data_IF_325785159248
#
_entry.id   IF_325785159248
#
_cell.length_a   1.000
_cell.length_b   1.000
_cell.length_c   1.000
_cell.angle_alpha   90.00
_cell.angle_beta   90.00
_cell.angle_gamma   90.00
#
_symmetry.space_group_name_H-M   'P 1'
#
loop_
_entity.id
_entity.type
_entity.pdbx_description
1 polymer ?
#
# COMPACT_ATOMS: atom_id res chain seq x y z
N UNK A 1 10.29 -4.16 21.73
CA UNK A 1 9.59 -3.09 20.76
C UNK A 1 9.83 -3.44 19.05
N UNK A 2 9.98 -4.17 18.58
CA UNK A 2 10.69 -4.71 17.59
C UNK A 2 9.75 -5.14 16.47
N UNK A 3 8.61 -6.43 17.02
CA UNK A 3 8.15 -7.30 15.97
C UNK A 3 6.94 -5.97 15.10
N UNK A 4 6.26 -5.09 15.90
CA UNK A 4 5.60 -4.17 14.77
C UNK A 4 6.17 -3.32 13.63
N UNK A 5 7.04 -3.13 13.79
CA UNK A 5 7.79 -2.74 12.75
C UNK A 5 8.08 -3.62 11.76
N UNK A 6 8.78 -5.15 11.51
CA UNK A 6 8.58 -5.62 10.40
C UNK A 6 7.01 -6.48 10.58
N UNK A 7 5.82 -6.31 10.77
CA UNK A 7 4.70 -6.39 10.43
C UNK A 7 4.66 -5.34 9.60
N UNK A 8 4.88 -4.14 9.72
CA UNK A 8 4.30 -3.01 8.84
C UNK A 8 5.14 -3.36 7.60
N UNK A 9 6.30 -3.47 7.61
CA UNK A 9 7.22 -3.65 6.45
C UNK A 9 6.58 -4.37 5.24
N UNK A 10 6.44 -5.82 5.87
CA UNK A 10 6.02 -7.35 5.17
C UNK A 10 4.38 -6.96 4.36
N UNK A 11 3.81 -6.08 5.46
CA UNK A 11 2.51 -5.67 5.04
C UNK A 11 2.60 -4.42 3.23
N UNK A 12 3.55 -3.83 3.78
CA UNK A 12 3.60 -2.93 2.51
C UNK A 12 4.54 -3.23 1.38
N UNK A 13 5.30 -4.50 1.37
CA UNK A 13 6.10 -4.85 0.65
C UNK A 13 5.12 -6.09 -0.38
N UNK A 14 4.19 -6.60 0.44
CA UNK A 14 2.76 -7.47 -0.09
C UNK A 14 2.16 -7.06 -0.61
N UNK A 15 1.45 -5.51 0.19
CA UNK A 15 0.76 -4.89 -1.35
C UNK A 15 0.92 -4.41 -2.20
N UNK A 16 2.49 -4.08 -2.59
CA UNK A 16 3.03 -3.60 -3.85
C UNK A 16 3.29 -5.08 -4.60
N UNK A 17 3.56 -6.05 -4.32
CA UNK A 17 3.57 -7.78 -5.11
C UNK A 17 2.50 -7.63 -5.83
N UNK A 18 1.19 -7.57 -4.51
CA UNK A 18 0.10 -7.79 -5.26
C UNK A 18 -0.40 -7.11 -6.67
N UNK A 19 -0.61 -5.39 -5.77
CA UNK A 19 -1.07 -4.84 -6.75
C UNK A 19 0.06 -4.77 -8.73
N UNK A 20 1.41 -5.29 -8.38
CA UNK A 20 1.84 -5.74 -9.73
C UNK A 20 1.49 -7.01 -10.67
N UNK A 21 1.10 -8.22 -9.55
CA UNK A 21 0.59 -9.33 -10.29
C UNK A 21 -0.89 -8.82 -10.68
N UNK A 22 -1.68 -8.18 -9.86
CA UNK A 22 -2.61 -7.51 -10.26
C UNK A 22 -2.73 -7.01 -11.72
N UNK A 23 -1.93 -6.01 -11.67
CA UNK A 23 -1.81 -4.98 -12.60
C UNK A 23 -0.89 -6.09 -14.08
N UNK A 24 -0.30 -6.68 -13.52
CA UNK A 24 0.16 -7.74 -14.90
C UNK A 24 -0.39 -8.82 -15.11
N UNK A 25 0.21 -10.45 -14.98
CA UNK A 25 -0.18 -11.72 -15.02
C UNK A 25 -1.52 -11.57 -14.55
N UNK A 26 -1.96 -11.30 -13.80
CA UNK A 26 -4.01 -11.33 -13.85
C UNK A 26 -4.36 -10.75 -14.66
N UNK A 27 -4.74 -9.66 -15.10
CA UNK A 27 -5.14 -9.01 -16.02
C UNK A 27 -5.36 -9.32 -17.53
N UNK A 28 -3.83 -9.79 -18.14
CA UNK A 28 -3.38 -10.57 -19.04
C UNK A 28 -4.36 -12.10 -19.00
N UNK A 29 -4.84 -12.76 -18.12
CA UNK A 29 -4.95 -13.93 -17.86
C UNK A 29 -6.77 -13.46 -18.33
N UNK A 30 -7.20 -12.60 -17.87
CA UNK A 30 -8.74 -12.14 -17.76
C UNK A 30 -8.92 -11.69 -18.89
N UNK A 31 -7.95 -10.71 -19.84
CA UNK A 31 -8.41 -10.57 -21.12
C UNK A 31 -8.65 -11.49 -21.88
N UNK A 32 -8.17 -12.81 -21.84
CA UNK A 32 -8.45 -13.73 -22.97
C UNK A 32 -9.90 -13.93 -22.77
N UNK A 33 -10.78 -13.83 -21.39
CA UNK A 33 -11.86 -13.87 -21.31
C UNK A 33 -12.88 -12.56 -21.61
N UNK A 34 -12.43 -11.69 -21.51
CA UNK A 34 -13.17 -10.18 -21.00
C UNK A 34 -12.66 -9.79 -22.46
N UNK A 35 -13.37 -9.71 -23.52
CA UNK A 35 -12.60 -8.55 -24.50
C UNK A 35 -12.70 -7.26 -24.12
N UNK A 36 -13.33 -6.67 -23.10
CA UNK A 36 -13.64 -5.06 -22.39
C UNK A 36 -12.18 -5.28 -21.79
N UNK A 37 -11.67 -5.93 -21.77
CA UNK A 37 -10.40 -5.70 -19.89
C UNK A 37 -9.51 -5.53 -21.79
N UNK A 38 -9.32 -6.82 -22.54
CA UNK A 38 -8.74 -6.71 -23.50
C UNK A 38 -8.52 -5.52 -24.35
N UNK A 39 -9.32 -4.77 -24.85
CA UNK A 39 -9.47 -4.01 -25.49
C UNK A 39 -8.72 -2.24 -24.69
N UNK A 40 -8.39 -2.57 -23.28
CA UNK A 40 -8.08 -1.11 -22.53
C UNK A 40 -6.52 -1.70 -22.73
N UNK A 41 -5.81 -0.56 -22.48
CA UNK A 41 -4.25 -0.58 -22.53
C UNK A 41 -4.34 -0.68 -21.31
N UNK A 42 -3.30 -1.60 -20.70
CA UNK A 42 -2.88 -2.38 -19.53
C UNK A 42 -2.40 -1.62 -18.41
N UNK A 43 -2.07 -0.22 -18.53
CA UNK A 43 -1.91 0.04 -17.67
C UNK A 43 -2.72 1.22 -16.76
N UNK A 44 -3.93 0.97 -17.86
CA UNK A 44 -5.58 1.58 -17.16
C UNK A 44 -6.48 0.43 -16.89
N UNK A 45 -6.09 -0.84 -17.41
CA UNK A 45 -6.99 -2.17 -17.35
C UNK A 45 -7.96 -2.37 -15.80
N UNK A 46 -6.52 -1.85 -14.86
CA UNK A 46 -6.36 -2.47 -13.50
C UNK A 46 -7.83 -1.32 -13.30
N UNK A 47 -6.95 -0.28 -13.53
CA UNK A 47 -7.41 0.94 -12.47
C UNK A 47 -9.37 1.11 -13.11
N UNK A 48 -9.89 0.97 -14.46
CA UNK A 48 -11.01 0.68 -14.83
C UNK A 48 -11.53 -0.42 -14.82
N UNK A 49 -11.16 -1.89 -13.86
CA UNK A 49 -11.72 -2.75 -13.64
C UNK A 49 -12.06 -2.17 -12.49
N UNK A 50 -11.68 -1.23 -11.41
CA UNK A 50 -11.53 -0.97 -9.72
C UNK A 50 -13.21 -0.19 -9.84
N UNK A 51 -12.72 0.40 -10.95
CA UNK A 51 -13.86 1.70 -10.95
C UNK A 51 -15.49 1.10 -11.71
N UNK A 52 -15.42 -0.13 -12.22
CA UNK A 52 -16.44 -0.75 -12.83
C UNK A 52 -16.74 -1.93 -11.84
N UNK A 53 -18.15 -1.95 -10.94
CA UNK A 53 -18.17 -3.12 -10.11
C UNK A 53 -18.67 -4.63 -11.17
N UNK A 54 -19.57 -4.00 -12.21
CA UNK A 54 -20.06 -5.13 -13.05
C UNK A 54 -18.71 -6.20 -13.78
N UNK A 55 -17.86 -4.84 -14.03
CA UNK A 55 -16.66 -5.78 -14.96
C UNK A 55 -15.82 -6.13 -13.83
N UNK A 56 -15.56 -5.66 -12.39
CA UNK A 56 -14.86 -6.65 -11.47
C UNK A 56 -15.93 -7.83 -11.02
N UNK A 57 -17.27 -7.67 -11.12
CA UNK A 57 -17.53 -8.81 -10.57
C UNK A 57 -17.37 -9.91 -11.18
N UNK A 58 -17.48 -9.89 -12.75
CA UNK A 58 -17.27 -10.84 -13.51
C UNK A 58 -15.95 -11.12 -13.81
N UNK A 59 -14.83 -10.86 -13.61
CA UNK A 59 -13.68 -10.65 -13.11
C UNK A 59 -13.14 -11.79 -12.09
N UNK A 60 -14.10 -11.60 -10.76
CA UNK A 60 -13.93 -12.39 -9.88
C UNK A 60 -14.72 -13.76 -9.99
N UNK A 61 -16.46 -13.73 -11.22
CA UNK A 61 -16.57 -15.15 -11.37
C UNK A 61 -15.54 -15.96 -12.40
N UNK A 62 -14.93 -15.36 -13.49
CA UNK A 62 -13.98 -15.79 -14.27
C UNK A 62 -13.09 -16.58 -13.08
N UNK A 63 -12.17 -15.62 -12.11
CA UNK A 63 -11.30 -16.06 -11.26
C UNK A 63 -11.75 -17.47 -10.75
N UNK A 64 -12.98 -17.33 -10.15
CA UNK A 64 -13.80 -18.87 -9.18
C UNK A 64 -13.63 -20.02 -10.16
N UNK A 65 -14.40 -20.13 -11.82
CA UNK A 65 -14.42 -20.74 -12.78
C UNK A 65 -13.00 -21.35 -13.40
N UNK A 66 -11.96 -20.19 -13.48
CA UNK A 66 -11.06 -21.11 -14.39
C UNK A 66 -9.88 -20.78 -13.53
N UNK A 67 -10.62 -21.39 -12.42
CA UNK A 67 -9.04 -21.20 -11.27
C UNK A 67 -7.62 -21.84 -11.39
N UNK A 68 -7.66 -23.15 -12.11
CA UNK A 68 -6.75 -23.40 -12.89
C UNK A 68 -5.83 -22.93 -13.59
N UNK A 69 -6.08 -21.95 -14.66
CA UNK A 69 -4.91 -20.49 -14.87
C UNK A 69 -4.63 -20.14 -14.29
N UNK A 70 -4.93 -19.68 -12.80
CA UNK A 70 -4.37 -18.78 -12.08
C UNK A 70 -3.33 -19.50 -11.11
N UNK A 71 -3.18 -20.95 -11.55
CA UNK A 71 -2.11 -21.49 -10.96
C UNK A 71 -0.70 -21.32 -10.55
N UNK A 72 -0.28 -20.59 -11.80
CA UNK A 72 1.09 -20.16 -12.11
C UNK A 72 1.42 -18.37 -11.27
N UNK A 73 0.06 -18.08 -10.73
CA UNK A 73 0.15 -16.86 -10.28
C UNK A 73 -0.33 -16.99 -8.46
N UNK A 74 -1.41 -17.90 -8.53
CA UNK A 74 -1.64 -18.22 -6.88
C UNK A 74 -1.09 -19.52 -6.78
N UNK A 75 0.37 -18.77 -5.59
CA UNK A 75 1.23 -19.81 -5.48
C UNK A 75 1.84 -18.98 -4.10
N UNK A 76 2.51 -20.63 -2.96
CA UNK A 76 2.70 -20.42 -1.82
C UNK A 76 4.14 -20.22 -1.76
N UNK A 77 5.30 -19.98 -0.95
CA UNK A 77 6.57 -19.46 -0.63
C UNK A 77 7.09 -20.35 -1.32
N UNK A 78 6.67 -21.42 -1.49
CA UNK A 78 7.90 -22.69 -2.35
C UNK A 78 7.30 -23.10 -3.76
N UNK A 79 6.53 -21.45 -4.33
CA UNK A 79 6.14 -21.78 -5.50
C UNK A 79 5.16 -22.94 -6.34
N UNK A 80 4.08 -23.71 -5.14
CA UNK A 80 3.56 -24.45 -5.22
C UNK A 80 2.38 -23.69 -5.63
N UNK A 81 0.79 -24.02 -6.56
CA UNK A 81 0.03 -23.57 -6.54
C UNK A 81 -1.09 -23.83 -5.13
N UNK A 82 -1.57 -22.97 -4.92
CA UNK A 82 -2.73 -22.57 -3.84
C UNK A 82 -4.05 -23.07 -4.25
N UNK A 83 -4.49 -23.74 -3.56
CA UNK A 83 -6.25 -24.03 -4.11
C UNK A 83 -7.05 -23.58 -3.01
N UNK A 84 -6.46 -23.19 -1.89
CA UNK A 84 -7.23 -23.16 -0.81
C UNK A 84 -7.53 -21.16 -0.93
N UNK A 85 -8.55 -20.29 -0.55
CA UNK A 85 -8.16 -19.16 0.12
C UNK A 85 -7.44 -18.79 1.24
N UNK A 86 -7.75 -19.46 2.17
CA UNK A 86 -6.87 -18.86 3.60
C UNK A 86 -5.52 -19.53 3.77
N UNK A 87 -4.69 -20.17 2.86
CA UNK A 87 -3.24 -20.32 2.59
C UNK A 87 -2.84 -19.53 1.99
N UNK A 88 -1.53 -18.67 2.77
CA UNK A 88 -0.86 -17.94 2.47
C UNK A 88 -0.01 -17.72 1.37
N UNK A 89 0.20 -16.74 0.45
CA UNK A 89 0.71 -16.81 -0.87
C UNK A 89 2.03 -16.63 -0.95
N UNK A 90 3.04 -16.22 -2.12
CA UNK A 90 4.64 -15.72 -2.00
C UNK A 90 4.75 -14.38 -1.64
N UNK A 91 3.86 -13.72 -1.09
CA UNK A 91 3.33 -12.30 -0.50
C UNK A 91 3.35 -12.28 0.70
N UNK A 92 3.24 -13.03 1.54
CA UNK A 92 2.44 -13.60 2.97
C UNK A 92 1.63 -13.28 3.32
N UNK A 93 0.76 -13.06 2.07
CA UNK A 93 -0.62 -12.68 2.39
C UNK A 93 -1.89 -13.92 1.91
N UNK A 94 -2.94 -14.24 2.38
CA UNK A 94 -3.82 -15.38 1.71
C UNK A 94 -4.66 -14.61 0.82
N UNK A 95 -5.05 -15.89 -0.69
CA UNK A 95 -6.10 -15.15 -1.26
C UNK A 95 -7.06 -14.19 -0.96
N UNK A 96 -7.87 -14.94 0.37
CA UNK A 96 -8.79 -14.11 1.16
C UNK A 96 -8.70 -12.75 1.37
N UNK A 97 -7.35 -12.18 1.86
CA UNK A 97 -6.78 -11.28 2.14
C UNK A 97 -6.59 -10.11 1.12
N UNK A 98 -6.41 -10.72 0.25
CA UNK A 98 -6.02 -9.93 -1.17
C UNK A 98 -7.63 -9.48 -1.36
N UNK A 99 -8.51 -10.71 -1.93
CA UNK A 99 -9.69 -10.32 -2.48
C UNK A 99 -10.51 -9.31 -1.25
N UNK A 100 -10.07 -9.45 -0.06
CA UNK A 100 -10.45 -8.22 0.42
C UNK A 100 -10.81 -6.83 0.26
N UNK A 101 -9.23 -6.96 0.04
CA UNK A 101 -8.19 -5.99 -0.54
C UNK A 101 -8.60 -5.02 -1.53
N UNK A 102 -9.19 -6.09 -2.81
CA UNK A 102 -9.48 -5.63 -3.76
C UNK A 102 -11.15 -4.96 -3.50
N UNK A 103 -11.61 -5.64 -3.07
CA UNK A 103 -13.47 -5.17 -2.77
C UNK A 103 -13.34 -3.90 -1.86
N UNK A 104 -12.69 -3.63 -1.25
CA UNK A 104 -12.31 -2.44 -0.35
C UNK A 104 -11.67 -1.18 -0.83
N UNK A 105 -10.95 -1.74 -2.00
CA UNK A 105 -10.62 -0.43 -2.45
C UNK A 105 -11.46 0.10 -3.96
N UNK A 106 -12.60 -1.27 -4.29
CA UNK A 106 -13.29 -0.63 -5.59
C UNK A 106 -14.52 0.11 -4.80
N UNK A 107 -15.08 -0.57 -3.42
CA UNK A 107 -15.98 0.32 -2.79
C UNK A 107 -15.96 1.87 -2.28
N UNK A 108 -14.44 1.62 -1.44
CA UNK A 108 -13.89 2.83 -1.65
C UNK A 108 -13.97 4.11 -2.54
N UNK A 109 -13.62 3.08 -4.00
CA UNK A 109 -13.29 4.76 -5.00
C UNK A 109 -14.90 4.94 -5.20
N UNK A 110 -15.77 3.71 -5.15
CA UNK A 110 -16.98 3.51 -5.24
C UNK A 110 -18.12 4.45 -4.25
N UNK A 111 -17.97 5.04 -3.32
CA UNK A 111 -18.57 5.54 -2.47
C UNK A 111 -17.99 7.56 -2.21
N UNK A 112 -16.32 7.35 -2.76
CA UNK A 112 -16.18 8.76 -2.96
C UNK A 112 -16.45 9.19 -4.18
N UNK A 113 -16.92 8.37 -5.48
CA UNK A 113 -17.50 8.73 -6.76
C UNK A 113 -18.66 9.11 -6.28
N UNK A 114 -19.86 8.97 -5.43
CA UNK A 114 -21.11 9.07 -5.12
C UNK A 114 -21.55 9.74 -4.13
N UNK A 115 -20.34 10.20 -3.07
CA UNK A 115 -20.67 10.30 -2.15
C UNK A 115 -20.25 12.30 -1.99
N UNK A 116 -19.19 11.94 -2.77
CA UNK A 116 -18.60 13.40 -3.14
C UNK A 116 -19.14 13.71 -4.35
N UNK A 117 -20.35 15.08 -4.49
CA UNK A 117 -20.87 14.99 -5.98
C UNK A 117 -19.57 16.35 -5.55
N UNK A 118 -19.08 16.22 -7.00
CA UNK A 118 -18.03 17.79 -7.54
C UNK A 118 -18.60 18.93 -7.08
N UNK A 119 -17.98 19.36 -6.11
CA UNK A 119 -18.45 21.13 -5.46
C UNK A 119 -17.26 21.28 -6.74
N UNK A 120 -17.52 21.95 -7.81
CA UNK A 120 -16.79 22.38 -8.64
C UNK A 120 -17.00 23.94 -8.89
N UNK A 121 -17.08 24.10 -7.81
CA UNK A 121 -16.94 25.92 -7.36
C UNK A 121 -16.41 26.43 -5.93
N UNK A 122 -15.78 27.41 -5.74
CA UNK A 122 -14.75 27.81 -4.75
C UNK A 122 -13.88 27.00 -4.61
N UNK A 123 -12.54 27.99 -5.38
CA UNK A 123 -11.25 28.18 -4.61
C UNK A 123 -11.37 28.85 -3.28
N UNK A 124 -11.26 28.00 -2.10
CA UNK A 124 -10.76 28.43 -1.16
C UNK A 124 -10.44 27.28 -0.40
N UNK A 125 -9.14 27.20 0.31
CA UNK A 125 -8.97 25.95 1.21
C UNK A 125 -9.29 25.83 2.65
N UNK A 126 -9.79 25.06 2.88
CA UNK A 126 -9.92 24.28 4.49
C UNK A 126 -9.44 22.90 4.09
N UNK A 127 -8.07 22.24 5.08
CA UNK A 127 -8.57 20.63 4.61
C UNK A 127 -8.89 19.54 5.83
N UNK A 128 -9.89 19.61 6.31
CA UNK A 128 -9.94 18.66 7.72
C UNK A 128 -11.33 18.04 8.30
N UNK A 129 -12.31 18.39 6.93
CA UNK A 129 -13.27 17.28 7.53
C UNK A 129 -13.45 16.11 6.80
N UNK A 130 -13.62 14.83 7.91
CA UNK A 130 -13.41 13.32 7.09
C UNK A 130 -14.71 13.50 5.73
N UNK A 131 -14.32 13.03 4.91
CA UNK A 131 -15.87 13.09 3.78
C UNK A 131 -16.53 12.24 4.24
N UNK A 132 -18.04 12.15 3.84
CA UNK A 132 -19.25 11.26 4.51
C UNK A 132 -19.21 10.07 4.04
N UNK A 133 -17.78 9.88 2.33
CA UNK A 133 -17.28 8.79 1.81
C UNK A 133 -16.04 7.70 2.89
N UNK A 134 -15.74 8.87 3.31
CA UNK A 134 -14.18 8.15 4.04
C UNK A 134 -14.68 7.63 5.46
N UNK A 135 -16.38 8.23 6.18
CA UNK A 135 -16.71 8.42 7.39
C UNK A 135 -17.67 6.15 7.07
N UNK A 136 -18.12 6.19 6.06
CA UNK A 136 -18.88 5.08 5.52
C UNK A 136 -18.13 4.27 5.45
N UNK A 137 -16.91 4.60 4.30
CA UNK A 137 -15.91 3.12 4.35
C UNK A 137 -14.97 3.16 5.41
N UNK A 138 -15.06 4.15 6.98
CA UNK A 138 -13.94 3.28 8.05
C UNK A 138 -15.19 2.74 8.96
N UNK A 139 -16.66 2.79 8.66
CA UNK A 139 -17.53 2.11 9.29
C UNK A 139 -18.14 0.80 8.82
N UNK A 140 -17.61 0.77 7.53
CA UNK A 140 -17.98 -1.03 6.77
C UNK A 140 -16.65 -1.74 6.41
N UNK A 141 -15.50 -1.08 6.17
CA UNK A 141 -14.19 -1.69 5.71
C UNK A 141 -13.90 -3.57 6.28
N UNK A 142 -14.19 -3.20 7.83
CA UNK A 142 -14.10 -4.27 8.24
C UNK A 142 -14.77 -5.52 7.97
N UNK A 143 -15.98 -5.12 7.46
CA UNK A 143 -17.13 -6.46 6.80
C UNK A 143 -17.13 -6.54 5.33
N UNK A 144 -16.08 -5.71 4.74
CA UNK A 144 -15.69 -6.21 3.06
C UNK A 144 -14.53 -6.90 2.68
N UNK A 145 -15.17 -8.26 2.96
CA UNK A 145 -14.16 -9.60 2.92
C UNK A 145 -14.48 -10.69 1.76
N UNK A 146 -15.74 -10.38 1.23
CA UNK A 146 -15.61 -11.44 0.00
C UNK A 146 -16.23 -10.45 -1.44
N UNK A 147 -16.01 -11.21 -2.90
CA UNK A 147 -15.86 -10.90 -3.58
C UNK A 147 -17.50 -10.51 -3.90
N UNK A 148 -18.43 -11.38 -3.32
CA UNK A 148 -19.92 -11.48 -3.75
C UNK A 148 -20.48 -10.36 -3.43
N UNK A 149 -19.74 -9.20 -2.13
CA UNK A 149 -20.16 -8.40 -1.45
C UNK A 149 -20.31 -6.44 -2.82
N UNK A 150 -19.12 -7.14 -4.20
CA UNK A 150 -19.25 -5.97 -5.18
C UNK A 150 -20.13 -5.87 -5.68
N UNK A 151 -21.30 -6.51 -6.56
CA UNK A 151 -22.77 -6.04 -6.45
C UNK A 151 -23.52 -5.40 -6.05
N UNK A 152 -23.17 -5.54 -4.62
CA UNK A 152 -23.94 -4.86 -3.10
C UNK A 152 -23.51 -3.79 -2.49
N UNK A 153 -21.95 -2.85 -3.02
CA UNK A 153 -21.80 -1.70 -3.61
C UNK A 153 -22.29 -0.73 -3.16
N UNK A 154 -23.14 -0.78 -4.09
CA UNK A 154 -24.06 0.25 -4.62
C UNK A 154 -25.05 0.97 -3.32
N UNK A 155 -25.78 -0.35 -3.01
CA UNK A 155 -26.75 -0.54 -1.84
C UNK A 155 -26.24 -0.30 -0.29
N UNK A 156 -24.97 -0.30 -0.10
CA UNK A 156 -24.42 -0.10 1.12
C UNK A 156 -23.79 1.52 0.77
N UNK A 157 -23.67 2.12 -0.28
CA UNK A 157 -23.10 3.63 -0.23
C UNK A 157 -24.87 4.20 0.49
N UNK A 158 -25.99 3.40 0.32
CA UNK A 158 -27.14 3.93 0.77
C UNK A 158 -27.20 3.81 2.41
N UNK A 159 -26.46 3.64 3.01
CA UNK A 159 -26.68 3.20 4.35
C UNK A 159 -25.83 4.27 4.90
N UNK A 160 -26.21 4.88 6.57
CA UNK A 160 -26.01 5.74 7.10
C UNK A 160 -24.72 5.13 7.85
N UNK A 161 -23.34 5.58 8.35
CA UNK A 161 -22.98 5.24 8.86
C UNK A 161 -22.93 4.68 10.16
N UNK A 162 -23.65 5.32 11.17
CA UNK A 162 -24.40 4.63 12.25
C UNK A 162 -24.76 3.63 12.42
N UNK A 163 -25.74 3.46 10.83
CA UNK A 163 -26.76 2.29 10.91
C UNK A 163 -25.91 1.10 10.60
N UNK A 164 -24.34 1.08 10.07
CA UNK A 164 -23.68 -0.12 9.73
C UNK A 164 -23.28 -0.63 10.98
N UNK A 165 -23.03 0.48 12.02
CA UNK A 165 -22.07 0.42 13.06
C UNK A 165 -23.37 -0.36 13.68
N UNK A 166 -24.28 0.07 14.34
CA UNK A 166 -25.15 -0.69 14.72
C UNK A 166 -25.20 -1.94 14.03
N UNK A 167 -25.45 -2.26 12.71
CA UNK A 167 -26.09 -3.65 12.31
C UNK A 167 -24.76 -4.61 12.60
N UNK A 168 -23.47 -4.42 12.10
CA UNK A 168 -22.37 -4.66 12.87
C UNK A 168 -21.97 -5.74 11.38
N UNK A 169 -21.59 -7.10 12.12
CA UNK A 169 -21.51 -8.45 11.44
C UNK A 169 -22.74 -9.19 10.80
N UNK A 170 -23.65 -8.60 10.78
CA UNK A 170 -24.82 -8.80 10.41
C UNK A 170 -25.03 -8.41 8.87
N UNK A 171 -24.20 -7.28 8.32
CA UNK A 171 -24.16 -7.39 6.89
C UNK A 171 -23.85 -8.51 6.07
N UNK A 172 -22.86 -8.96 7.23
CA UNK A 172 -22.21 -10.52 6.57
C UNK A 172 -22.96 -11.70 5.78
N UNK A 173 -24.36 -11.33 6.88
CA UNK A 173 -26.18 -12.54 6.13
C UNK A 173 -26.35 -12.20 5.25
N UNK A 174 -26.13 -10.96 4.73
CA UNK A 174 -26.70 -10.17 3.81
C UNK A 174 -26.54 -9.80 2.04
N UNK A 175 -26.37 -11.55 1.60
CA UNK A 175 -26.04 -11.98 0.17
C UNK A 175 -26.93 -11.21 -0.91
N UNK A 176 -27.34 -10.70 -0.60
CA UNK A 176 -29.11 -10.07 -1.80
C UNK A 176 -29.02 -8.55 -1.48
N UNK A 177 -29.67 -7.82 -2.42
CA UNK A 177 -29.68 -6.17 -2.14
C UNK A 177 -30.92 -6.17 -1.29
N UNK A 178 -32.21 -7.09 -1.39
CA UNK A 178 -32.81 -7.00 -0.97
C UNK A 178 -33.31 -7.32 0.44
N UNK A 179 -32.36 -8.64 0.79
CA UNK A 179 -32.03 -8.50 2.32
C UNK A 179 -31.50 -7.44 2.93
N UNK A 180 -29.89 -7.04 2.19
CA UNK A 180 -29.54 -5.63 2.70
C UNK A 180 -30.33 -4.24 2.84
N UNK A 181 -31.66 -4.21 2.31
CA UNK A 181 -33.05 -3.16 1.90
C UNK A 181 -33.56 -3.52 3.38
N UNK A 182 -34.09 -4.97 3.34
CA UNK A 182 -34.67 -5.27 4.83
C UNK A 182 -33.68 -4.69 6.44
N UNK A 183 -32.78 -4.81 6.42
CA UNK A 183 -31.45 -4.44 6.72
C UNK A 183 -31.80 -2.56 7.47
N UNK A 184 -31.66 -1.84 6.17
CA UNK A 184 -31.83 -0.79 6.71
C UNK A 184 -32.84 -0.56 6.71
N UNK A 185 -34.37 -0.47 6.62
CA UNK A 185 -35.49 -0.51 7.11
C UNK A 185 -35.56 -1.04 8.22
N UNK A 186 -34.85 -2.31 8.69
CA UNK A 186 -35.48 -2.68 10.34
C UNK A 186 -34.04 -3.23 10.48
N UNK A 187 -33.24 -2.35 10.88
CA UNK A 187 -31.91 -3.34 11.83
C UNK A 187 -31.84 -4.92 12.93
N UNK A 188 -33.01 -4.59 13.29
CA UNK A 188 -33.42 -5.84 13.98
C UNK A 188 -33.94 -6.92 13.46
N UNK A 189 -34.54 -6.51 12.29
CA UNK A 189 -34.82 -7.98 11.20
C UNK A 189 -34.35 -9.12 10.84
N UNK A 190 -34.46 -10.08 11.11
CA UNK A 190 -33.80 -11.85 11.00
C UNK A 190 -33.67 -11.43 9.53
N UNK A 191 -32.36 -11.61 9.19
CA UNK A 191 -31.45 -12.18 7.95
C UNK A 191 -31.48 -13.50 8.10
N UNK A 192 -32.58 -14.04 6.46
CA UNK A 192 -32.87 -15.66 6.61
C UNK A 192 -31.30 -15.76 5.77
N UNK A 193 -30.77 -17.32 6.57
CA UNK A 193 -29.62 -17.56 5.64
C UNK A 193 -30.40 -18.43 4.87
N UNK A 194 -29.87 -18.68 3.93
CA UNK A 194 -29.91 -19.52 2.89
C UNK A 194 -29.66 -20.81 3.71
N UNK A 195 -30.63 -21.99 3.84
CA UNK A 195 -30.21 -23.18 4.47
C UNK A 195 -29.42 -24.24 3.50
N UNK A 196 -28.07 -24.23 4.24
CA UNK A 196 -26.91 -25.33 3.51
C UNK A 196 -27.53 -26.31 4.66
N UNK A 197 -27.40 -27.54 4.06
CA UNK A 197 -27.77 -28.69 4.63
C UNK A 197 -26.63 -29.44 5.81
N UNK A 198 -26.93 -29.28 7.16
CA UNK A 198 -25.93 -29.41 7.97
C UNK A 198 -25.07 -30.96 7.96
N UNK A 199 -23.76 -30.24 7.92
CA UNK A 199 -22.75 -31.99 8.09
C UNK A 199 -22.45 -31.72 9.46
N UNK A 200 -23.06 -32.04 10.74
CA UNK A 200 -22.35 -32.41 11.87
C UNK A 200 -21.39 -32.90 11.72
N UNK A 201 -20.19 -32.71 12.46
CA UNK A 201 -19.14 -33.12 13.29
C UNK A 201 -18.42 -32.53 14.32
N UNK A 202 -18.95 -31.99 15.60
CA UNK A 202 -18.83 -32.30 16.84
C UNK A 202 -17.33 -32.48 17.40
N UNK A 203 -16.65 -31.54 18.46
CA UNK A 203 -15.58 -31.98 20.01
C UNK A 203 -14.48 -32.01 19.33
N UNK A 204 -13.10 -31.76 19.33
CA UNK A 204 -13.23 -31.40 20.90
C UNK A 204 -12.08 -29.76 21.68
N UNK A 205 -13.07 -29.21 22.50
CA UNK A 205 -12.16 -28.41 23.53
C UNK A 205 -11.36 -29.11 24.73
N UNK A 206 -9.94 -28.47 24.70
CA UNK A 206 -9.06 -29.18 25.72
C UNK A 206 -9.28 -27.64 26.63
N UNK A 207 -9.27 -27.41 27.78
CA UNK A 207 -8.86 -27.30 28.61
C UNK A 207 -7.69 -27.15 30.05
N UNK A 208 -6.74 -26.57 29.77
CA UNK A 208 -5.33 -26.74 31.25
C UNK A 208 -4.47 -26.05 31.05
N UNK A 209 -3.61 -25.24 31.95
CA UNK A 209 -3.63 -25.38 33.15
C UNK A 209 -2.60 -24.64 33.83
N UNK A 210 -2.88 -23.84 35.04
CA UNK A 210 -1.91 -23.09 35.02
C UNK A 210 -0.78 -23.39 36.10
N UNK A 211 0.27 -22.97 35.88
CA UNK A 211 1.46 -22.99 37.19
C UNK A 211 2.51 -22.02 36.74
N UNK A 212 2.67 -20.78 37.52
CA UNK A 212 4.02 -19.94 37.79
C UNK A 212 5.43 -20.48 38.84
N UNK A 213 6.40 -19.86 38.97
CA UNK A 213 6.97 -19.16 39.65
C UNK A 213 8.08 -18.23 39.33
N UNK A 214 8.32 -17.45 40.93
CA UNK A 214 9.31 -15.77 41.04
C UNK A 214 10.58 -16.76 40.82
N UNK A 215 11.49 -15.38 40.53
CA UNK A 215 12.45 -14.99 41.06
C UNK A 215 13.10 -14.00 39.75
N UNK A 216 13.21 -12.63 40.60
CA UNK A 216 14.33 -11.30 41.52
C UNK A 216 15.24 -11.22 41.34
N UNK A 217 15.80 -10.24 40.44
CA UNK A 217 16.86 -9.35 40.36
C UNK A 217 17.02 -8.58 39.97
N UNK A 218 17.09 -6.71 40.84
CA UNK A 218 16.69 -5.85 40.96
C UNK A 218 18.53 -5.63 40.44
N UNK A 219 18.56 -4.25 39.81
CA UNK A 219 19.61 -3.24 40.00
C UNK A 219 19.59 -1.80 39.39
N UNK A 220 19.97 -0.79 40.03
CA UNK A 220 19.17 0.35 40.37
C UNK A 220 19.88 1.27 39.16
N UNK A 221 19.75 2.57 38.76
CA UNK A 221 19.49 3.37 37.66
C UNK A 221 21.14 4.03 37.77
N UNK A 222 21.92 4.53 36.87
CA UNK A 222 22.73 5.25 36.14
C UNK A 222 22.29 6.30 35.33
N UNK A 223 22.19 8.06 35.65
CA UNK A 223 23.29 8.93 35.12
C UNK A 223 22.91 8.83 33.35
N UNK A 224 21.75 10.42 33.34
CA UNK A 224 21.51 11.24 32.24
C UNK A 224 22.83 11.70 31.77
N UNK A 225 23.53 11.08 30.85
CA UNK A 225 24.04 12.36 30.05
C UNK A 225 23.68 12.40 28.69
N UNK A 226 24.24 13.64 27.77
CA UNK A 226 23.75 14.16 26.79
C UNK A 226 23.79 13.04 25.38
N UNK A 227 23.15 12.45 24.91
CA UNK A 227 23.32 11.33 23.87
C UNK A 227 23.94 12.21 22.58
N UNK A 228 25.09 11.95 22.65
CA UNK A 228 25.72 12.04 21.01
C UNK A 228 25.28 11.10 19.96
N UNK A 229 24.22 11.40 19.41
CA UNK A 229 24.11 10.14 17.74
C UNK A 229 24.99 9.59 17.73
N UNK A 230 25.44 7.96 17.61
CA UNK A 230 25.92 7.18 17.20
C UNK A 230 25.53 7.20 15.81
N UNK A 231 26.22 7.53 14.96
CA UNK A 231 26.22 7.59 13.16
C UNK A 231 26.45 6.10 13.31
N UNK A 232 25.56 5.87 12.09
CA UNK A 232 25.51 3.85 12.07
C UNK A 232 26.66 3.97 10.87
N UNK A 233 27.69 3.21 11.07
CA UNK A 233 28.65 2.60 10.50
C UNK A 233 28.35 2.41 8.70
N UNK A 234 27.44 2.51 8.36
CA UNK A 234 26.46 2.36 7.24
C UNK A 234 25.95 3.25 6.86
N UNK A 235 26.05 4.56 7.33
CA UNK A 235 25.54 5.60 6.83
C UNK A 235 26.33 6.42 5.59
N UNK A 236 25.63 6.74 4.74
CA UNK A 236 26.46 7.09 3.45
C UNK A 236 27.06 8.09 4.27
N UNK A 237 28.63 8.82 3.54
CA UNK A 237 29.36 9.71 3.70
C UNK A 237 29.32 10.76 3.18
N UNK A 238 29.34 11.94 3.01
CA UNK A 238 28.53 13.30 2.33
C UNK A 238 30.00 13.22 1.31
N UNK A 239 31.11 12.98 1.59
CA UNK A 239 32.32 13.36 0.65
C UNK A 239 32.45 12.18 0.12
N UNK A 240 31.59 11.23 -0.09
CA UNK A 240 31.83 9.98 -1.23
C UNK A 240 30.89 10.16 -1.99
N UNK A 241 29.65 10.98 -1.82
CA UNK A 241 28.39 11.31 -2.67
C UNK A 241 28.05 12.31 -3.36
N UNK A 242 29.13 13.72 -2.65
CA UNK A 242 29.12 14.39 -3.75
C UNK A 242 30.09 14.75 -4.47
N UNK A 243 29.80 15.81 -5.28
CA UNK A 243 30.85 16.13 -6.70
C UNK A 243 32.05 16.61 -6.00
N UNK A 244 33.66 16.98 -6.65
CA UNK A 244 34.40 17.24 -6.07
C UNK A 244 33.70 18.92 -5.82
N UNK A 245 33.38 19.57 -6.29
CA UNK A 245 32.93 21.24 -6.19
C UNK A 245 32.18 21.17 -4.82
N UNK A 246 31.40 20.30 -4.24
CA UNK A 246 30.70 20.00 -3.36
C UNK A 246 29.04 20.67 -3.28
N UNK A 247 28.57 20.66 -4.53
CA UNK A 247 27.36 21.42 -5.81
C UNK A 247 26.36 20.14 -5.85
N UNK A 248 26.92 18.82 -5.98
CA UNK A 248 26.00 17.97 -6.68
C UNK A 248 26.25 16.25 -6.58
N UNK A 249 24.98 15.67 -6.88
CA UNK A 249 26.01 14.30 -6.31
C UNK A 249 26.84 13.60 -7.69
N UNK A 250 27.49 13.00 -7.21
CA UNK A 250 28.94 12.27 -7.99
C UNK A 250 27.81 10.92 -8.32
N UNK A 251 27.92 10.72 -9.76
CA UNK A 251 26.83 9.88 -10.38
C UNK A 251 27.76 8.12 -9.63
N UNK A 252 28.95 8.49 -10.21
CA UNK A 252 29.78 7.25 -10.19
C UNK A 252 29.70 6.34 -8.87
N UNK A 253 29.41 7.33 -7.59
CA UNK A 253 29.14 6.80 -6.33
C UNK A 253 28.09 5.76 -6.29
N UNK A 254 26.97 5.70 -7.53
CA UNK A 254 26.15 4.71 -7.48
C UNK A 254 26.01 3.93 -8.28
N UNK A 255 27.10 4.07 -8.86
CA UNK A 255 27.25 2.74 -9.75
C UNK A 255 26.69 1.21 -9.89
N UNK A 256 27.94 0.90 -8.51
CA UNK A 256 27.65 -0.28 -7.53
C UNK A 256 26.17 -0.75 -6.87
N UNK A 257 25.55 0.41 -6.42
CA UNK A 257 24.51 0.39 -6.10
C UNK A 257 23.25 0.07 -6.77
N UNK A 258 23.45 0.37 -8.02
CA UNK A 258 22.33 0.67 -9.25
C UNK A 258 22.10 -0.65 -9.88
N UNK A 259 23.58 -1.80 -9.34
CA UNK A 259 23.35 -2.76 -10.48
C UNK A 259 22.74 -3.54 -9.23
N UNK A 260 22.52 -3.54 -7.67
CA UNK A 260 22.43 -4.32 -6.67
C UNK A 260 20.50 -4.90 -7.22
N UNK A 261 19.94 -6.03 -7.28
CA UNK A 261 18.97 -6.88 -7.43
C UNK A 261 17.86 -5.69 -6.43
N UNK A 262 18.45 -6.02 -5.18
CA UNK A 262 17.05 -5.06 -4.63
C UNK A 262 16.63 -3.78 -4.55
N UNK A 263 17.31 -3.12 -5.15
CA UNK A 263 17.64 -1.35 -5.51
C UNK A 263 16.59 -1.65 -6.66
N UNK A 264 17.09 -2.51 -7.50
CA UNK A 264 16.68 -2.26 -9.03
C UNK A 264 15.07 -3.08 -8.87
N UNK A 265 14.59 -3.46 -7.67
CA UNK A 265 13.75 -4.76 -7.69
C UNK A 265 12.72 -3.17 -6.89
N UNK A 266 12.93 -2.00 -6.43
CA UNK A 266 12.46 -0.61 -5.86
C UNK A 266 12.06 -0.21 -6.75
N UNK A 267 13.17 0.38 -8.16
CA UNK A 267 12.97 1.31 -8.83
C UNK A 267 12.02 1.26 -10.33
N UNK A 268 11.71 2.13 -10.77
CA UNK A 268 10.87 1.95 -11.55
C UNK A 268 11.64 2.37 -12.78
N UNK A 269 11.47 1.49 -14.11
CA UNK A 269 12.13 1.32 -15.15
C UNK A 269 14.08 1.15 -14.83
N UNK A 270 14.24 0.47 -14.13
CA UNK A 270 15.26 0.13 -13.53
C UNK A 270 16.38 -0.17 -15.22
N UNK A 271 16.08 -0.26 -16.39
CA UNK A 271 16.98 -1.09 -17.13
C UNK A 271 17.39 0.32 -18.03
N UNK A 272 16.88 1.62 -18.07
CA UNK A 272 16.95 2.58 -18.32
C UNK A 272 18.36 3.81 -17.64
N UNK A 273 19.75 2.85 -17.45
CA UNK A 273 20.73 2.94 -16.30
C UNK A 273 21.33 4.86 -16.97
N UNK A 274 21.21 5.38 -18.42
CA UNK A 274 21.73 6.91 -18.49
C UNK A 274 20.98 7.56 -17.68
N UNK A 275 19.03 7.61 -18.06
CA UNK A 275 18.41 8.42 -17.47
C UNK A 275 18.37 8.75 -16.17
N UNK A 276 18.94 7.39 -15.19
CA UNK A 276 18.72 7.04 -14.01
C UNK A 276 20.46 8.17 -13.39
N UNK A 277 21.07 7.89 -13.85
CA UNK A 277 22.33 8.43 -14.14
C UNK A 277 22.05 10.06 -13.97
N UNK A 278 21.51 10.93 -14.95
CA UNK A 278 21.31 12.17 -15.23
C UNK A 278 20.30 12.58 -14.15
N UNK A 279 19.09 11.90 -13.73
CA UNK A 279 18.42 12.21 -12.51
C UNK A 279 19.20 12.57 -11.47
N UNK A 280 20.43 11.69 -11.24
CA UNK A 280 21.33 11.68 -9.49
C UNK A 280 22.08 12.87 -10.14
N UNK A 281 22.43 13.24 -10.94
CA UNK A 281 23.55 14.17 -11.30
C UNK A 281 22.78 15.80 -11.59
N UNK A 282 21.47 15.84 -11.32
CA UNK A 282 20.46 17.07 -11.29
C UNK A 282 20.28 17.09 -9.74
N UNK A 283 20.74 16.61 -8.52
CA UNK A 283 20.29 16.17 -7.47
C UNK A 283 21.42 17.24 -6.60
N UNK A 284 21.04 18.55 -6.23
CA UNK A 284 21.81 19.62 -5.27
C UNK A 284 22.29 18.57 -3.90
N UNK A 285 23.56 19.19 -3.99
CA UNK A 285 24.40 18.73 -2.31
C UNK A 285 23.32 19.13 -1.06
N UNK A 286 22.53 20.67 -0.62
CA UNK A 286 22.12 20.73 0.30
C UNK A 286 20.93 20.31 0.75
N UNK A 287 20.04 19.68 -0.12
CA UNK A 287 19.09 18.55 -0.43
C UNK A 287 19.52 17.10 -0.39
N UNK A 288 20.73 16.63 -0.78
CA UNK A 288 21.25 15.34 -0.44
C UNK A 288 21.68 15.50 1.04
N UNK A 289 22.42 16.30 1.30
CA UNK A 289 23.12 16.29 2.74
C UNK A 289 21.80 16.44 3.85
N UNK A 290 20.57 17.16 3.92
CA UNK A 290 19.51 17.34 4.65
C UNK A 290 19.01 15.50 4.90
N UNK A 291 18.83 14.88 3.89
CA UNK A 291 18.31 13.38 3.55
C UNK A 291 19.30 12.41 4.67
N UNK A 292 20.25 12.98 4.27
CA UNK A 292 21.92 11.73 4.70
C UNK A 292 21.68 11.75 6.28
N UNK A 293 22.20 13.33 6.42
CA UNK A 293 22.44 13.98 7.78
C UNK A 293 21.06 14.03 9.20
N UNK A 294 19.88 13.95 8.07
CA UNK A 294 18.58 14.08 8.60
C UNK A 294 18.00 12.64 8.79
N UNK A 295 18.56 11.78 7.79
CA UNK A 295 17.47 10.04 8.38
C UNK A 295 18.65 9.45 8.38
N UNK A 296 19.93 9.18 8.53
CA UNK A 296 21.22 8.69 8.45
C UNK A 296 21.20 7.89 7.49
N UNK A 297 20.53 8.51 6.26
CA UNK A 297 20.43 7.33 5.18
C UNK A 297 21.97 6.42 4.75
N UNK A 298 21.62 5.51 3.75
CA UNK A 298 22.88 4.68 3.22
C UNK A 298 22.61 5.27 1.78
N UNK A 299 23.74 4.89 0.70
CA UNK A 299 23.76 5.42 -0.54
C UNK A 299 22.58 4.48 -1.32
N UNK A 300 21.92 3.27 -0.86
CA UNK A 300 21.03 2.77 -1.64
C UNK A 300 19.89 3.36 -1.35
N UNK A 301 19.42 3.74 -0.56
CA UNK A 301 18.73 4.47 0.41
C UNK A 301 18.25 5.37 -0.61
N UNK A 302 18.76 6.42 -0.23
CA UNK A 302 19.44 7.55 -0.76
C UNK A 302 18.89 7.59 -2.22
N UNK A 303 19.50 6.66 -3.19
CA UNK A 303 19.33 6.70 -4.45
C UNK A 303 17.81 6.22 -5.07
N UNK A 304 17.39 5.44 -4.20
CA UNK A 304 15.67 4.40 -4.30
C UNK A 304 15.20 6.03 -4.10
N UNK A 305 14.90 6.61 -2.99
CA UNK A 305 14.52 7.94 -2.43
C UNK A 305 14.55 8.99 -3.61
N UNK A 306 15.24 9.01 -3.95
CA UNK A 306 15.74 10.28 -4.98
C UNK A 306 15.03 9.66 -6.81
N UNK A 307 15.49 8.66 -6.71
CA UNK A 307 15.03 8.12 -8.16
C UNK A 307 13.36 7.62 -7.97
N UNK A 308 12.42 7.35 -7.41
CA UNK A 308 11.36 7.11 -6.92
C UNK A 308 10.60 8.74 -6.51
N UNK A 309 11.17 9.42 -6.11
CA UNK A 309 10.58 10.67 -5.94
C UNK A 309 10.57 11.29 -7.75
N UNK A 310 11.79 11.57 -8.18
CA UNK A 310 11.72 11.67 -9.47
C UNK A 310 10.76 11.33 -10.69
N UNK A 311 10.22 9.64 -10.41
CA UNK A 311 9.43 9.20 -10.78
C UNK A 311 7.67 9.54 -10.79
N UNK A 312 7.78 9.97 -9.49
CA UNK A 312 6.77 10.06 -8.91
C UNK A 312 5.70 11.40 -9.13
N UNK A 313 6.81 12.66 -9.51
CA UNK A 313 6.35 14.08 -9.28
C UNK A 313 7.01 14.56 -11.25
N UNK A 314 7.84 14.20 -11.68
CA UNK A 314 8.80 14.25 -13.06
C UNK A 314 9.35 15.19 -12.64
N UNK A 315 10.49 15.34 -13.84
CA UNK A 315 11.67 16.04 -14.02
C UNK A 315 11.75 17.88 -13.26
N UNK A 316 10.43 18.38 -13.44
CA UNK A 316 10.51 19.84 -13.40
C UNK A 316 10.25 20.21 -12.11
N UNK A 317 9.11 19.71 -11.23
CA UNK A 317 8.73 19.79 -9.73
C UNK A 317 9.84 19.08 -9.19
N UNK A 318 10.75 17.74 -9.30
CA UNK A 318 11.71 17.09 -9.18
C UNK A 318 12.90 18.18 -8.67
N UNK A 319 13.60 18.97 -10.25
CA UNK A 319 14.41 19.99 -10.39
C UNK A 319 14.00 21.27 -8.78
N UNK A 320 13.08 21.59 -8.51
CA UNK A 320 12.46 22.26 -7.92
C UNK A 320 12.72 22.05 -6.79
N UNK A 321 12.71 20.54 -5.80
CA UNK A 321 12.58 20.08 -4.41
C UNK A 321 13.82 19.52 -4.18
N UNK A 322 14.48 18.98 -5.42
CA UNK A 322 15.82 18.34 -4.99
C UNK A 322 17.13 18.67 -5.81
N UNK A 323 16.71 19.78 -6.90
CA UNK A 323 17.73 20.27 -7.27
C UNK A 323 18.77 21.12 -6.65
N UNK A 324 20.02 21.95 -7.06
CA UNK A 324 20.88 23.10 -7.04
C UNK A 324 20.40 24.18 -6.18
N UNK A 325 18.63 24.51 -6.94
CA UNK A 325 17.78 25.31 -5.84
C UNK A 325 17.20 25.41 -5.25
N UNK A 326 16.84 24.40 -5.07
CA UNK A 326 15.99 23.61 -4.02
C UNK A 326 15.63 24.35 -2.50
N UNK A 327 14.20 24.37 -2.45
CA UNK A 327 13.76 25.37 -0.91
C UNK A 327 14.24 24.23 0.25
N UNK A 328 15.10 24.71 1.26
CA UNK A 328 15.34 23.36 2.12
C UNK A 328 14.62 23.12 2.80
N UNK A 329 13.58 24.28 3.48
CA UNK A 329 12.27 23.86 4.19
C UNK A 329 11.10 22.97 3.72
N UNK A 330 11.28 22.57 2.48
CA UNK A 330 10.37 21.42 1.83
C UNK A 330 11.09 20.09 1.81
N UNK A 331 12.51 19.89 1.96
CA UNK A 331 12.87 18.72 2.26
C UNK A 331 13.29 18.76 3.51
N UNK A 332 13.15 19.31 4.56
CA UNK A 332 13.27 19.31 6.22
C UNK A 332 11.85 18.59 6.60
N UNK A 333 10.95 19.18 5.55
CA UNK A 333 8.90 18.86 6.02
C UNK A 333 9.26 16.82 5.46
N UNK A 334 9.98 16.94 4.49
CA UNK A 334 10.35 15.38 3.79
C UNK A 334 10.90 14.65 5.31
N UNK A 335 11.85 15.09 5.91
CA UNK A 335 13.06 14.38 6.68
C UNK A 335 11.81 14.20 8.14
N UNK A 336 11.57 15.37 8.37
CA UNK A 336 10.04 15.01 9.42
C UNK A 336 9.65 14.08 9.45
N UNK A 337 8.69 14.00 8.70
CA UNK A 337 7.42 12.81 8.01
C UNK A 337 8.68 11.20 7.71
N UNK A 338 9.58 11.43 7.50
CA UNK A 338 10.29 10.27 7.54
C UNK A 338 10.60 9.95 8.96
N UNK A 339 10.74 10.74 9.80
CA UNK A 339 11.60 10.29 11.29
C UNK A 339 10.07 10.29 12.03
N UNK A 340 8.85 10.48 11.41
CA UNK A 340 7.64 10.05 12.53
C UNK A 340 7.44 8.89 11.91
N UNK A 341 7.90 8.50 10.76
CA UNK A 341 7.51 6.57 10.31
C UNK A 341 9.09 5.80 10.54
N UNK A 342 10.33 6.51 11.53
CA UNK A 342 10.84 5.71 11.87
C UNK A 342 12.34 5.23 10.78
N UNK A 343 12.02 5.84 9.33
CA UNK A 343 13.12 5.60 8.52
C UNK A 343 14.30 6.11 9.14
N UNK A 344 15.33 5.19 8.60
CA UNK A 344 16.58 5.56 8.77
C UNK A 344 17.47 4.23 8.11
N UNK A 345 19.20 4.23 8.76
CA UNK A 345 19.85 3.96 8.36
C UNK A 345 19.72 2.09 8.53
N UNK A 346 18.29 1.63 9.30
CA UNK A 346 18.61 0.48 9.48
C UNK A 346 17.15 -0.33 8.95
N UNK A 347 16.65 0.22 7.72
CA UNK A 347 15.17 0.50 6.87
C UNK A 347 15.50 -0.21 5.73
N UNK A 348 14.57 -0.76 4.74
CA UNK A 348 14.91 -1.26 3.35
C UNK A 348 14.62 -0.49 2.59
N UNK A 349 15.00 -0.54 1.61
CA UNK A 349 15.46 0.16 0.82
C UNK A 349 13.79 0.05 -0.18
N UNK A 350 13.03 -0.99 0.05
CA UNK A 350 11.67 -0.74 -0.32
C UNK A 350 11.08 0.09 0.50
N UNK A 351 11.09 0.60 1.82
CA UNK A 351 10.07 1.10 2.94
C UNK A 351 10.51 2.59 2.20
N UNK A 352 11.98 2.92 1.95
CA UNK A 352 11.78 4.37 1.35
C UNK A 352 11.17 4.69 -0.05
N UNK A 353 11.11 3.68 -1.17
CA UNK A 353 10.14 3.59 -2.26
C UNK A 353 9.20 3.71 -1.87
N UNK A 354 8.20 3.01 -0.79
CA UNK A 354 6.95 2.89 -0.60
C UNK A 354 6.84 4.34 0.36
N UNK A 355 7.21 4.99 1.16
CA UNK A 355 7.12 6.32 2.47
C UNK A 355 7.27 7.27 0.58
N UNK A 356 8.33 7.18 -0.30
CA UNK A 356 8.46 8.76 -1.10
C UNK A 356 7.23 8.62 -2.19
N UNK A 357 6.89 7.56 -2.80
CA UNK A 357 5.20 7.30 -3.55
C UNK A 357 4.07 7.67 -2.63
N UNK A 358 4.05 7.61 -1.48
CA UNK A 358 2.86 8.15 -0.73
C UNK A 358 3.21 9.60 -0.27
N UNK A 359 4.52 10.10 0.00
CA UNK A 359 4.56 11.34 0.27
C UNK A 359 4.02 12.59 -1.07
N UNK A 360 4.36 11.73 -2.11
CA UNK A 360 3.91 12.45 -3.44
C UNK A 360 2.49 11.73 -4.17
N UNK A 361 1.62 11.28 -3.85
CA UNK A 361 0.69 10.29 -4.98
C UNK A 361 -0.16 11.39 -5.05
N UNK A 362 -0.47 12.33 -4.34
CA UNK A 362 -1.43 13.68 -5.05
C UNK A 362 -0.37 14.18 -5.85
N UNK A 363 0.52 14.09 -6.21
CA UNK A 363 1.44 14.33 -7.42
C UNK A 363 1.13 13.83 -9.15
N UNK A 364 1.33 12.54 -8.78
CA UNK A 364 0.82 11.26 -9.74
C UNK A 364 -0.33 11.34 -10.79
N UNK A 365 -1.65 12.39 -10.04
CA UNK A 365 -2.36 12.64 -10.94
C UNK A 365 -2.45 13.52 -11.95
N UNK A 366 -1.17 14.56 -12.00
CA UNK A 366 -1.31 16.05 -12.41
C UNK A 366 -0.21 15.53 -13.76
N UNK A 367 1.25 14.58 -13.39
CA UNK A 367 2.18 14.42 -14.61
C UNK A 367 1.74 13.57 -15.58
N UNK A 368 0.53 13.11 -15.56
CA UNK A 368 0.37 12.82 -16.80
C UNK A 368 -0.56 13.13 -18.24
N UNK A 369 -0.62 14.16 -17.42
CA UNK A 369 -0.95 15.08 -19.20
C UNK A 369 -0.10 15.55 -19.85
N UNK A 370 1.19 15.80 -19.49
CA UNK A 370 2.57 16.14 -20.43
C UNK A 370 2.81 15.09 -20.45
#
# INVERSE_FOLDING_TARGET
MGANATAMTDTATAVFRINGTLQGPVVDILGQFLPELKALPREQAYDRTLDDLGLLARCFEIFRSERARFRQVVVDERRRPVTEDNVPLSCGRTLAEVIAMVVRTAAKRYFRRTLMPSTREAGNSVPETRSAADELYDAIKAYLLHEWQVPLVPTYAEMEPALVRRVGAKILDAREPEALARLIADPDAPVMRPEMPARTDTIVVGTAGLNGALLQGASAPGESGPSVQATDPRTAVLTDILSADGLRLRTEAFNQILLDPEVRAALPNADQIVKISDVLRGVGATPASLLVEGLGLRKDQLAVMLLVAHDSIGSTVFGRLFGPRADPELVSRIVDRARVRALGPGSDVLDCAIFMRGVFARFGHRSRRD
#
